data_IF_873027368708
#
_entry.id   IF_873027368708
#
_cell.length_a   1.000
_cell.length_b   1.000
_cell.length_c   1.000
_cell.angle_alpha   90.00
_cell.angle_beta   90.00
_cell.angle_gamma   90.00
#
_symmetry.space_group_name_H-M   'P 1'
#
loop_
_entity.id
_entity.type
_entity.pdbx_description
1 polymer ?
#
# COMPACT_ATOMS: atom_id res chain seq x y z
N UNK A 1 10.62 5.79 9.02
CA UNK A 1 10.19 4.86 10.52
C UNK A 1 9.81 3.49 9.88
N UNK A 2 10.67 2.72 10.68
CA UNK A 2 11.03 1.28 9.72
C UNK A 2 10.17 0.22 10.61
N UNK A 3 10.06 -1.38 9.91
CA UNK A 3 8.76 -1.97 10.52
C UNK A 3 9.66 -2.24 12.00
N UNK A 4 9.03 -2.56 13.05
CA UNK A 4 9.30 -3.54 14.45
C UNK A 4 10.22 -4.01 14.50
N UNK A 5 10.97 -4.49 13.65
CA UNK A 5 11.95 -5.86 13.77
C UNK A 5 12.89 -5.29 12.17
N UNK A 6 12.96 -4.00 12.25
CA UNK A 6 14.17 -3.72 10.86
C UNK A 6 14.26 -2.15 11.01
N UNK A 7 15.70 -1.63 11.15
CA UNK A 7 16.23 -0.67 10.97
C UNK A 7 15.96 -0.15 9.43
N UNK A 8 15.76 -0.70 8.65
CA UNK A 8 15.59 -0.54 7.28
C UNK A 8 14.38 -0.04 6.83
N UNK A 9 14.07 0.72 6.06
CA UNK A 9 12.87 1.36 5.72
C UNK A 9 11.73 0.11 4.91
N UNK A 10 11.02 -0.03 5.42
CA UNK A 10 10.23 -1.29 4.57
C UNK A 10 8.82 -0.93 3.57
N UNK A 11 8.79 -1.37 2.37
CA UNK A 11 7.54 -1.25 1.85
C UNK A 11 6.47 -2.12 1.80
N UNK A 12 5.62 -2.14 1.95
CA UNK A 12 4.28 -3.11 1.72
C UNK A 12 3.67 -2.81 0.24
N UNK A 13 4.40 -3.72 -0.52
CA UNK A 13 4.03 -4.15 -2.16
C UNK A 13 2.77 -4.76 -1.82
N UNK A 14 1.62 -4.57 -2.96
CA UNK A 14 0.59 -6.04 -3.11
C UNK A 14 -0.45 -4.83 -2.97
N UNK A 15 -0.86 -3.90 -2.23
CA UNK A 15 -2.04 -3.45 -1.46
C UNK A 15 -2.55 -2.91 -2.85
N UNK A 16 -3.95 -3.70 -2.58
CA UNK A 16 -5.23 -3.20 -3.41
C UNK A 16 -6.36 -2.61 -2.82
N UNK A 17 -6.33 -2.77 -1.06
CA UNK A 17 -7.98 -2.03 -0.77
C UNK A 17 -7.06 -0.77 0.38
N UNK A 18 -8.33 0.00 1.19
CA UNK A 18 -7.90 1.02 1.87
C UNK A 18 -7.44 0.28 3.05
N UNK A 19 -8.03 -1.22 3.59
CA UNK A 19 -8.49 -1.64 5.06
C UNK A 19 -6.79 -2.41 4.90
N UNK A 20 -5.58 -2.71 3.92
CA UNK A 20 -4.99 -3.51 4.09
C UNK A 20 -3.80 -2.55 4.06
N UNK A 21 -3.75 -0.93 3.43
CA UNK A 21 -3.12 -0.06 3.35
C UNK A 21 -2.96 0.82 5.10
N UNK A 22 -4.11 0.48 5.68
CA UNK A 22 -4.50 0.83 7.31
C UNK A 22 -3.38 -0.28 8.02
N UNK A 23 -3.84 -1.50 7.89
CA UNK A 23 -3.05 -2.41 8.48
C UNK A 23 -1.52 -2.21 8.11
N UNK A 24 -0.82 -2.14 7.02
CA UNK A 24 0.30 -2.09 6.15
C UNK A 24 1.08 -0.24 7.21
N UNK A 25 0.10 0.28 7.48
CA UNK A 25 0.98 1.95 8.34
C UNK A 25 0.76 1.41 9.87
N UNK A 26 -0.26 0.79 10.51
CA UNK A 26 -0.03 0.16 11.56
C UNK A 26 1.23 -0.87 11.80
N UNK A 27 1.66 -1.24 11.20
CA UNK A 27 2.75 -2.34 10.96
C UNK A 27 4.05 -1.53 10.99
N UNK A 28 3.94 0.12 10.78
CA UNK A 28 5.44 0.73 10.89
C UNK A 28 5.97 0.79 9.54
N UNK A 29 5.36 0.59 8.27
CA UNK A 29 5.89 0.38 6.99
C UNK A 29 6.16 2.15 6.75
N UNK A 30 7.60 2.24 6.04
CA UNK A 30 7.50 3.83 5.27
C UNK A 30 6.66 4.09 4.19
N UNK A 31 6.33 2.85 3.80
CA UNK A 31 5.37 3.25 2.14
C UNK A 31 4.74 2.12 2.06
N UNK A 32 3.66 2.30 1.04
CA UNK A 32 3.06 1.33 0.37
C UNK A 32 3.25 1.39 -0.78
N UNK A 33 2.99 0.44 -1.86
CA UNK A 33 2.91 0.28 -3.31
C UNK A 33 2.09 -0.68 -3.33
N UNK A 34 1.13 0.42 -4.66
CA UNK A 34 0.22 0.27 -5.27
C UNK A 34 0.65 -0.95 -6.27
N UNK A 35 0.27 -2.41 -6.62
CA UNK A 35 0.46 -3.68 -7.76
C UNK A 35 -0.09 -4.59 -7.26
N UNK A 36 -0.57 -4.91 -8.69
CA UNK A 36 -1.39 -6.01 -8.35
C UNK A 36 -0.52 -7.30 -8.85
N UNK A 37 0.72 -7.27 -9.27
CA UNK A 37 2.21 -8.12 -9.61
C UNK A 37 2.10 -8.64 -11.07
N UNK A 38 1.30 -7.29 -11.83
CA UNK A 38 1.18 -7.50 -13.25
C UNK A 38 0.18 -9.04 -13.11
N UNK A 39 -1.40 -8.71 -12.78
CA UNK A 39 -2.41 -9.80 -12.76
C UNK A 39 -1.51 -11.26 -12.52
N UNK A 40 -0.84 -11.32 -12.29
CA UNK A 40 -0.45 -13.26 -12.44
C UNK A 40 -0.89 -13.87 -10.98
N UNK A 41 -1.38 -13.22 -10.06
CA UNK A 41 -1.11 -13.81 -8.42
C UNK A 41 -2.86 -14.30 -8.60
N UNK A 42 -4.11 -13.16 -8.51
CA UNK A 42 -5.02 -13.94 -8.55
C UNK A 42 -5.94 -13.45 -10.07
N UNK A 43 -6.69 -14.58 -10.84
CA UNK A 43 -7.57 -14.15 -11.72
C UNK A 43 -8.47 -13.22 -12.09
N UNK A 44 -8.49 -11.88 -12.81
CA UNK A 44 -9.86 -10.81 -12.63
C UNK A 44 -9.67 -9.98 -11.51
N UNK A 45 -8.17 -9.68 -10.99
CA UNK A 45 -7.99 -8.67 -10.16
C UNK A 45 -8.07 -7.60 -10.44
N UNK A 46 -8.46 -6.17 -10.04
CA UNK A 46 -8.55 -5.18 -10.58
C UNK A 46 -7.08 -4.72 -11.07
N UNK A 47 -7.01 -3.75 -12.39
CA UNK A 47 -5.80 -3.23 -12.37
C UNK A 47 -5.21 -2.30 -11.66
N UNK A 48 -3.77 -2.49 -11.64
CA UNK A 48 -3.55 -1.28 -10.30
C UNK A 48 -3.59 0.15 -11.03
N UNK A 49 -3.74 0.51 -12.12
CA UNK A 49 -4.38 1.82 -12.46
C UNK A 49 -5.56 2.22 -12.48
N UNK A 50 -6.37 0.87 -12.30
CA UNK A 50 -7.87 1.44 -12.02
C UNK A 50 -7.74 2.00 -10.30
N UNK A 51 -6.86 1.65 -9.26
CA UNK A 51 -6.56 1.58 -7.86
C UNK A 51 -6.11 3.04 -7.86
N UNK A 52 -7.44 4.34 -7.76
CA UNK A 52 -6.42 5.53 -7.85
C UNK A 52 -6.02 5.87 -6.31
N UNK A 53 -4.76 6.00 -5.75
CA UNK A 53 -4.53 6.58 -4.63
C UNK A 53 -5.06 7.45 -4.07
N UNK A 54 -5.65 7.79 -4.45
CA UNK A 54 -6.70 9.38 -3.87
C UNK A 54 -7.68 8.29 -3.61
N UNK A 55 -8.05 7.37 -3.66
CA UNK A 55 -9.39 6.22 -3.31
C UNK A 55 -8.83 5.55 -2.34
N UNK A 56 -8.39 6.06 -1.43
CA UNK A 56 -8.19 5.47 0.30
C UNK A 56 -8.44 6.81 0.86
N UNK A 57 -9.28 7.78 0.26
CA UNK A 57 -10.17 9.06 0.96
C UNK A 57 -10.46 9.08 2.28
N UNK A 58 -11.25 7.55 2.81
CA UNK A 58 -11.57 7.75 3.63
C UNK A 58 -10.47 7.62 5.34
N UNK A 59 -9.00 7.56 4.73
CA UNK A 59 -8.22 7.32 5.63
C UNK A 59 -6.93 8.00 4.95
N UNK A 60 -7.07 9.70 4.83
CA UNK A 60 -6.62 10.91 5.02
C UNK A 60 -4.92 10.21 5.80
N UNK A 61 -5.53 9.64 6.66
CA UNK A 61 -4.48 9.15 7.85
C UNK A 61 -3.23 8.25 7.38
N UNK A 62 -3.36 7.69 6.37
CA UNK A 62 -2.38 6.54 5.64
C UNK A 62 -1.38 7.77 5.03
N UNK A 63 -1.88 8.51 4.19
CA UNK A 63 -1.06 8.99 3.21
C UNK A 63 -0.24 10.48 4.14
N UNK A 64 -0.76 10.32 5.06
CA UNK A 64 0.24 11.15 6.11
C UNK A 64 0.78 10.55 6.88
N UNK A 65 1.01 9.41 7.20
CA UNK A 65 1.84 8.70 7.79
C UNK A 65 2.78 8.12 7.08
N UNK A 66 2.66 7.77 5.84
CA UNK A 66 3.92 6.58 4.81
C UNK A 66 3.53 7.19 3.35
N UNK A 67 4.66 6.86 2.47
CA UNK A 67 4.80 7.21 1.08
C UNK A 67 3.27 6.49 0.41
N UNK A 68 3.29 6.93 -0.60
CA UNK A 68 2.33 6.10 -1.86
C UNK A 68 2.46 5.65 -2.62
N UNK A 69 3.04 4.75 -3.16
CA UNK A 69 3.71 4.47 -4.52
C UNK A 69 3.26 3.53 -5.55
N UNK A 70 2.78 3.99 -6.89
CA UNK A 70 2.35 3.72 -8.02
C UNK A 70 3.14 2.76 -9.23
N UNK A 71 2.79 1.57 -9.92
CA UNK A 71 3.49 1.63 -11.00
C UNK A 71 2.20 0.84 -11.83
#
# INVERSE_FOLDING_TARGET
MGCKNSKLPVIAKGILSGEDAKAAVECGVSAIMVSNHGGRLIEKVVSTSSIESRSFPEDADVAAKCGVLEY
#
